data_IF_811298434219
#
_entry.id   IF_811298434219
#
_cell.length_a   1.000
_cell.length_b   1.000
_cell.length_c   1.000
_cell.angle_alpha   90.00
_cell.angle_beta   90.00
_cell.angle_gamma   90.00
#
_symmetry.space_group_name_H-M   'P 1'
#
loop_
_entity.id
_entity.type
_entity.pdbx_description
1 polymer ?
#
# COMPACT_ATOMS: atom_id res chain seq x y z
N UNK A 1 -2.10 -4.65 17.75
CA UNK A 1 -2.78 -5.54 17.34
C UNK A 1 -1.88 -7.05 16.80
N UNK A 2 -1.81 -7.77 16.75
CA UNK A 2 -1.18 -9.19 15.97
C UNK A 2 -1.97 -9.21 14.32
N UNK A 3 -2.63 -9.12 14.40
CA UNK A 3 -3.47 -8.84 12.89
C UNK A 3 -2.90 -7.49 11.96
N UNK A 4 -2.58 -7.91 10.87
CA UNK A 4 -2.52 -6.96 9.51
C UNK A 4 -3.61 -7.01 9.48
N UNK A 5 -4.63 -5.76 9.42
CA UNK A 5 -5.49 -5.29 8.62
C UNK A 5 -5.22 -4.07 7.50
N UNK A 6 -5.97 -4.41 6.49
CA UNK A 6 -5.78 -3.67 5.17
C UNK A 6 -7.61 -2.91 4.50
N UNK A 7 -7.88 -1.74 4.75
CA UNK A 7 -9.11 -0.86 4.00
C UNK A 7 -8.75 0.42 2.92
N UNK A 8 -9.39 0.20 2.25
CA UNK A 8 -9.75 1.52 0.96
C UNK A 8 -10.06 2.88 2.24
N UNK A 9 -9.21 3.73 2.35
CA UNK A 9 -9.24 5.24 3.19
C UNK A 9 -9.65 6.13 2.39
N UNK A 10 -10.38 6.30 1.44
CA UNK A 10 -10.79 7.52 0.64
C UNK A 10 -12.13 6.57 0.10
N UNK A 11 -13.37 8.11 0.30
CA UNK A 11 -14.92 7.80 -1.01
C UNK A 11 -14.77 7.30 -1.19
N UNK A 12 -15.95 6.32 -1.56
CA UNK A 12 -16.35 5.29 -2.84
C UNK A 12 -16.70 5.97 -4.25
N UNK A 13 -16.64 5.68 -5.46
CA UNK A 13 -17.02 6.66 -6.76
C UNK A 13 -15.42 6.59 -7.23
N UNK A 14 -15.71 7.60 -8.38
CA UNK A 14 -14.49 7.65 -9.04
C UNK A 14 -13.72 9.02 -8.16
N UNK A 15 -12.56 8.76 -8.74
CA UNK A 15 -11.59 10.12 -8.21
C UNK A 15 -10.16 9.77 -9.00
N UNK A 16 -9.10 10.90 -9.31
CA UNK A 16 -8.06 10.99 -10.03
C UNK A 16 -7.30 10.06 -8.92
N UNK A 17 -7.14 9.97 -7.71
CA UNK A 17 -6.72 9.19 -6.81
C UNK A 17 -7.56 8.40 -5.69
N UNK A 18 -7.25 7.03 -5.39
CA UNK A 18 -7.78 6.32 -4.41
C UNK A 18 -6.67 5.94 -3.38
N UNK A 19 -6.88 5.63 -1.93
CA UNK A 19 -5.78 5.07 -0.66
C UNK A 19 -6.60 3.98 -0.04
N UNK A 20 -5.36 2.92 -0.17
CA UNK A 20 -4.97 1.91 0.68
C UNK A 20 -4.30 1.98 1.58
N UNK A 21 -5.05 2.09 3.31
CA UNK A 21 -4.02 1.98 4.10
C UNK A 21 -3.64 0.21 4.41
N UNK A 22 -2.74 -0.30 5.06
CA UNK A 22 -2.10 -1.47 5.80
C UNK A 22 -1.70 -1.15 7.13
N UNK A 23 -2.20 -1.25 8.08
CA UNK A 23 -1.81 -1.00 9.26
C UNK A 23 -1.64 -2.36 10.39
N UNK A 24 -0.47 -3.01 11.16
CA UNK A 24 -0.49 -3.70 12.33
C UNK A 24 1.20 -3.93 12.32
N UNK A 25 1.31 -4.98 13.06
CA UNK A 25 3.04 -5.12 13.29
C UNK A 25 3.62 -5.64 12.34
N UNK A 26 3.44 -6.23 11.15
CA UNK A 26 3.81 -6.76 9.67
C UNK A 26 3.38 -6.12 8.46
N UNK A 27 2.44 -5.17 8.65
CA UNK A 27 1.97 -4.00 7.73
C UNK A 27 3.55 -4.15 6.42
N UNK A 28 4.69 -3.58 6.57
CA UNK A 28 5.19 -3.23 5.73
C UNK A 28 5.85 -4.93 5.03
N UNK A 29 5.80 -5.66 5.65
CA UNK A 29 6.24 -7.44 4.74
C UNK A 29 5.16 -7.55 4.28
N UNK A 30 3.50 -7.49 4.54
CA UNK A 30 2.26 -7.80 3.65
C UNK A 30 2.48 -6.99 2.52
N UNK A 31 2.42 -5.45 2.39
CA UNK A 31 2.67 -4.38 1.49
C UNK A 31 4.11 -4.64 0.69
N UNK A 32 5.03 -5.11 0.99
CA UNK A 32 6.31 -5.67 0.32
C UNK A 32 5.91 -7.05 -0.52
N UNK A 33 4.64 -7.67 -0.47
CA UNK A 33 4.36 -8.91 -1.41
C UNK A 33 3.81 -7.85 -2.72
N UNK A 34 2.94 -6.63 -2.23
CA UNK A 34 2.32 -6.22 -3.25
C UNK A 34 2.65 -4.99 -3.97
N UNK A 35 3.76 -4.16 -3.36
CA UNK A 35 5.17 -3.81 -3.91
C UNK A 35 6.25 -3.73 -4.19
N UNK A 36 6.52 -3.18 -5.98
CA UNK A 36 7.56 -3.49 -6.42
C UNK A 36 8.35 -1.75 -6.31
N UNK A 37 9.25 -1.46 -6.21
CA UNK A 37 10.11 -0.48 -6.19
C UNK A 37 10.60 -0.09 -7.79
N UNK A 38 10.62 0.82 -8.02
CA UNK A 38 11.22 1.26 -9.69
C UNK A 38 12.47 1.59 -9.31
N UNK A 39 12.67 1.88 -8.23
CA UNK A 39 14.79 1.89 -8.02
C UNK A 39 15.47 0.31 -7.67
N UNK A 40 14.47 -1.05 -8.13
CA UNK A 40 15.25 -2.29 -7.48
C UNK A 40 14.93 -2.58 -6.44
N UNK A 41 14.76 -1.81 -4.95
CA UNK A 41 14.94 -2.02 -3.68
C UNK A 41 13.29 -2.89 -2.94
N UNK A 42 14.04 -3.59 -2.22
CA UNK A 42 12.55 -4.23 -1.72
C UNK A 42 11.83 -2.82 -1.02
N UNK A 43 10.83 -2.74 -1.19
CA UNK A 43 9.54 -1.98 -0.51
C UNK A 43 9.42 -1.86 0.92
N UNK A 44 9.88 -2.77 1.46
CA UNK A 44 9.48 -2.64 2.79
C UNK A 44 11.56 -1.83 3.30
N UNK A 45 11.99 -2.02 2.49
CA UNK A 45 13.84 -1.19 3.09
C UNK A 45 13.78 0.09 2.15
N UNK A 46 12.05 0.63 1.89
CA UNK A 46 12.46 1.87 2.15
C UNK A 46 12.33 3.06 3.06
N UNK A 47 12.85 4.46 2.88
CA UNK A 47 12.60 5.46 4.07
C UNK A 47 11.55 5.52 4.86
N UNK A 48 11.77 5.67 6.12
CA UNK A 48 9.93 6.04 6.95
C UNK A 48 9.95 7.10 6.33
N UNK A 49 8.45 7.74 6.55
CA UNK A 49 7.81 9.44 5.82
C UNK A 49 8.31 9.52 4.40
N UNK A 50 8.66 8.69 3.61
CA UNK A 50 9.30 9.21 2.34
C UNK A 50 8.16 8.57 1.15
N UNK A 51 8.04 9.35 0.37
CA UNK A 51 7.00 8.96 -0.91
C UNK A 51 7.91 8.58 -2.13
N UNK A 52 7.75 7.14 -2.51
CA UNK A 52 8.17 6.47 -3.43
C UNK A 52 7.38 6.08 -4.37
N UNK A 53 7.31 6.34 -5.95
CA UNK A 53 6.93 5.89 -6.99
C UNK A 53 7.29 4.38 -7.32
N UNK A 54 6.07 3.19 -7.36
CA UNK A 54 6.30 1.89 -7.68
C UNK A 54 5.40 1.51 -8.41
N UNK A 55 5.29 -0.24 -8.21
CA UNK A 55 4.15 -0.86 -8.93
C UNK A 55 3.39 -1.73 -7.93
N UNK A 56 1.61 -1.74 -7.82
CA UNK A 56 1.33 -2.66 -7.38
C UNK A 56 1.32 -4.02 -8.52
N UNK A 57 1.28 -5.03 -7.45
CA UNK A 57 1.29 -6.66 -8.49
C UNK A 57 0.42 -7.18 -7.78
N UNK A 58 -0.30 -8.46 -8.32
CA UNK A 58 -1.07 -9.15 -7.33
C UNK A 58 0.41 -10.32 -7.03
N UNK A 59 0.01 -10.46 -6.03
CA UNK A 59 0.99 -10.84 -5.11
C UNK A 59 1.58 -12.89 -5.13
N UNK A 60 0.09 -13.43 -6.02
CA UNK A 60 0.03 -14.95 -6.51
C UNK A 60 0.76 -14.91 -8.13
N UNK A 61 0.39 -14.39 -9.15
CA UNK A 61 1.14 -14.33 -10.22
C UNK A 61 2.27 -12.95 -10.59
N UNK A 62 2.03 -12.21 -10.13
CA UNK A 62 3.02 -10.84 -10.41
C UNK A 62 2.37 -10.04 -11.32
N UNK A 63 1.37 -10.28 -12.19
CA UNK A 63 0.58 -9.19 -12.85
C UNK A 63 0.49 -7.75 -12.30
N UNK A 64 0.83 -6.76 -13.14
CA UNK A 64 0.96 -5.74 -12.92
C UNK A 64 -0.95 -4.85 -12.34
N UNK A 65 -0.89 -4.42 -11.58
CA UNK A 65 -2.50 -3.98 -11.04
C UNK A 65 -2.06 -2.69 -11.30
N UNK A 66 -1.32 -1.69 -10.92
CA UNK A 66 -1.56 0.04 -11.21
C UNK A 66 0.19 0.41 -11.07
N UNK A 67 0.46 1.75 -11.31
CA UNK A 67 1.21 2.38 -11.00
C UNK A 67 1.04 3.30 -9.85
N UNK A 68 1.28 3.38 -8.86
CA UNK A 68 0.87 3.81 -7.43
C UNK A 68 2.30 4.36 -6.63
N UNK A 69 2.08 5.67 -6.07
CA UNK A 69 2.64 6.06 -4.77
C UNK A 69 2.46 4.72 -3.49
N UNK A 70 3.68 5.06 -2.41
CA UNK A 70 3.42 5.01 -1.77
C UNK A 70 4.07 5.53 -0.60
N UNK A 71 3.81 5.26 0.58
CA UNK A 71 4.28 5.66 1.74
C UNK A 71 4.85 4.60 3.24
N UNK A 72 5.74 4.44 3.55
CA UNK A 72 5.98 3.70 5.04
C UNK A 72 5.83 4.66 6.44
N UNK A 73 4.96 4.35 7.22
CA UNK A 73 5.21 5.07 8.69
C UNK A 73 5.61 3.62 9.15
N UNK A 74 6.05 4.19 10.83
CA UNK A 74 6.79 3.04 11.78
C UNK A 74 6.20 3.64 13.09
N UNK A 75 5.66 2.47 13.89
CA UNK A 75 4.91 2.71 15.42
C UNK A 75 6.39 3.29 16.06
N UNK A 76 5.59 4.44 16.74
CA UNK A 76 4.48 5.00 17.83
C UNK A 76 4.29 5.76 16.42
N UNK A 77 4.95 5.88 15.80
CA UNK A 77 4.56 7.84 15.06
C UNK A 77 3.65 7.03 13.23
N UNK A 78 2.79 6.78 13.41
CA UNK A 78 1.49 6.62 12.61
C UNK A 78 0.00 7.07 12.68
N UNK A 79 -0.77 7.11 12.13
CA UNK A 79 -1.90 7.27 12.14
C UNK A 79 -2.78 6.19 13.57
N UNK A 80 -2.15 5.09 13.17
CA UNK A 80 -2.69 4.33 14.37
C UNK A 80 -1.75 3.52 15.42
N UNK A 81 -0.69 4.28 15.30
CA UNK A 81 0.17 4.22 16.53
C UNK A 81 0.84 2.83 16.20
N UNK A 82 0.56 1.65 14.74
CA UNK A 82 1.24 0.70 14.21
C UNK A 82 2.26 1.04 13.33
N UNK A 83 2.91 0.06 12.60
CA UNK A 83 3.95 0.28 11.47
C UNK A 83 2.21 0.08 10.64
N UNK A 84 2.49 1.31 9.43
CA UNK A 84 1.85 1.35 8.57
C UNK A 84 2.40 1.85 7.12
N UNK A 85 1.59 1.03 6.10
CA UNK A 85 2.08 1.54 4.99
C UNK A 85 0.74 2.27 4.40
N UNK A 86 0.56 3.20 3.43
CA UNK A 86 -0.29 4.33 2.54
C UNK A 86 -0.48 3.73 1.40
N UNK A 87 -0.63 3.00 0.69
CA UNK A 87 -1.07 3.32 -1.16
C UNK A 87 -1.99 3.78 -1.72
N UNK A 88 -1.13 4.59 -2.64
CA UNK A 88 -2.17 5.41 -3.62
C UNK A 88 -2.21 5.42 -4.88
N UNK A 89 -3.00 5.08 -6.04
CA UNK A 89 -3.18 4.51 -6.93
C UNK A 89 -4.23 5.71 -7.67
N UNK A 90 -4.77 4.90 -9.29
CA UNK A 90 -5.89 5.44 -9.90
C UNK A 90 -7.41 5.43 -8.84
N UNK A 91 -8.09 6.44 -8.87
CA UNK A 91 -9.18 5.79 -8.14
C UNK A 91 -10.39 5.52 -8.06
N UNK A 92 -10.08 4.84 -9.70
CA UNK A 92 -11.24 4.08 -10.26
C UNK A 92 -11.85 3.24 -9.23
N UNK A 93 -13.28 2.98 -9.47
CA UNK A 93 -13.85 1.65 -8.44
C UNK A 93 -13.45 0.47 -9.06
N UNK A 94 -12.91 -0.02 -9.88
CA UNK A 94 -12.27 -1.48 -10.37
C UNK A 94 -10.98 -1.34 -9.91
N UNK A 95 -9.58 -0.36 -10.03
CA UNK A 95 -9.14 -0.65 -9.69
C UNK A 95 -8.75 -0.49 -8.22
N UNK A 96 -9.26 0.20 -7.86
CA UNK A 96 -9.61 0.14 -5.71
C UNK A 96 -9.79 -1.36 -5.64
N UNK A 97 -11.06 -1.95 -6.12
CA UNK A 97 -11.50 -3.33 -5.86
C UNK A 97 -10.06 -4.47 -5.78
N UNK A 98 -9.23 -4.06 -6.95
CA UNK A 98 -8.34 -5.14 -7.05
C UNK A 98 -6.94 -4.93 -6.68
N UNK A 99 -6.83 -3.38 -6.38
CA UNK A 99 -5.53 -2.97 -5.11
C UNK A 99 -6.04 -3.68 -3.34
N UNK A 100 -7.10 -3.50 -3.18
CA UNK A 100 -7.71 -3.70 -1.85
C UNK A 100 -7.93 -5.52 -2.24
N UNK A 101 -8.07 -6.19 -3.03
CA UNK A 101 -8.44 -7.36 -2.95
C UNK A 101 -6.60 -8.22 -3.06
N UNK A 102 -5.73 -7.56 -3.52
CA UNK A 102 -4.39 -8.04 -3.21
C UNK A 102 -3.49 -7.53 -1.81
N UNK A 103 -3.81 -6.82 -1.38
CA UNK A 103 -3.25 -5.58 0.03
C UNK A 103 -3.92 -6.84 1.30
#
# INVERSE_FOLDING_TARGET
MDDVIAAIMTPPGEGGIGGIRISGRDAWVVAAQVLRSLSGKEARASRVRHLYTGQAVDPINGVLLDQVTYVRMEAPHSFTGENTVEVFGHGGPLNMKRLMAAA
#
